data_IF_467501630027
#
_entry.id   IF_467501630027
#
_cell.length_a   1.000
_cell.length_b   1.000
_cell.length_c   1.000
_cell.angle_alpha   90.00
_cell.angle_beta   90.00
_cell.angle_gamma   90.00
#
_symmetry.space_group_name_H-M   'P 1'
#
loop_
_entity.id
_entity.type
_entity.pdbx_description
1 polymer ?
#
# COMPACT_ATOMS: atom_id res chain seq x y z
N UNK A 1 23.79 -22.65 -13.15
CA UNK A 1 24.25 -21.83 -12.30
C UNK A 1 23.24 -20.53 -12.18
N UNK A 2 21.54 -21.03 -12.64
CA UNK A 2 21.04 -19.89 -12.00
C UNK A 2 20.47 -20.09 -10.66
N UNK A 3 20.19 -20.84 -9.71
CA UNK A 3 19.82 -20.96 -8.31
C UNK A 3 20.49 -19.82 -7.40
N UNK A 4 21.48 -19.76 -7.35
CA UNK A 4 22.17 -18.27 -6.90
C UNK A 4 21.81 -17.10 -6.90
N UNK A 5 21.55 -16.40 -8.45
CA UNK A 5 20.93 -15.60 -8.79
C UNK A 5 19.43 -15.15 -8.36
N UNK A 6 18.32 -16.50 -8.41
CA UNK A 6 17.45 -16.34 -7.50
C UNK A 6 17.07 -15.88 -6.11
N UNK A 7 18.17 -16.47 -5.46
CA UNK A 7 18.41 -16.09 -4.46
C UNK A 7 18.73 -15.23 -3.91
N UNK A 8 19.72 -14.74 -4.33
CA UNK A 8 20.05 -13.20 -4.12
C UNK A 8 19.12 -12.20 -4.89
N UNK A 9 17.98 -12.58 -5.55
CA UNK A 9 16.96 -11.52 -6.33
C UNK A 9 15.94 -11.75 -5.02
N UNK A 10 15.57 -12.97 -4.35
CA UNK A 10 14.40 -13.06 -3.66
C UNK A 10 15.22 -12.34 -2.26
N UNK A 11 16.66 -12.04 -1.72
CA UNK A 11 16.93 -11.43 -0.66
C UNK A 11 16.62 -9.93 -0.97
N UNK A 12 16.88 -9.38 -2.56
CA UNK A 12 16.91 -8.02 -2.42
C UNK A 12 15.39 -7.45 -2.82
N UNK A 13 14.60 -8.16 -2.95
CA UNK A 13 13.16 -8.06 -2.77
C UNK A 13 12.42 -8.25 -1.04
N UNK A 14 13.40 -8.71 -0.33
CA UNK A 14 12.87 -8.71 0.74
C UNK A 14 13.55 -7.30 1.63
N UNK A 15 15.02 -6.86 1.55
CA UNK A 15 15.22 -5.75 1.68
C UNK A 15 14.70 -4.53 1.11
N UNK A 16 14.12 -4.83 -0.15
CA UNK A 16 13.30 -3.76 -0.60
C UNK A 16 12.08 -3.26 0.13
N UNK A 17 11.31 -4.70 -0.13
CA UNK A 17 10.06 -4.77 1.14
C UNK A 17 10.41 -4.44 2.98
N UNK A 18 11.77 -4.19 2.82
CA UNK A 18 12.05 -3.40 4.21
C UNK A 18 12.16 -1.94 4.07
N UNK A 19 11.75 -1.26 3.18
CA UNK A 19 12.17 -0.07 2.66
C UNK A 19 11.34 0.68 3.15
N UNK A 20 11.08 2.30 3.71
CA UNK A 20 9.86 3.06 3.63
C UNK A 20 9.14 2.84 2.74
N UNK A 21 7.73 2.84 2.79
CA UNK A 21 6.80 2.70 1.91
C UNK A 21 6.70 3.12 0.82
N UNK A 22 7.23 4.29 0.46
CA UNK A 22 7.87 4.97 -0.57
C UNK A 22 8.87 4.61 -1.33
N UNK A 23 9.51 4.17 -1.13
CA UNK A 23 10.77 3.65 -1.77
C UNK A 23 10.10 1.68 -2.27
N UNK A 24 9.28 1.13 -1.38
CA UNK A 24 8.81 0.10 -2.39
C UNK A 24 7.81 -0.33 -3.47
N UNK A 25 7.06 1.30 -3.11
CA UNK A 25 6.42 1.57 -4.19
C UNK A 25 6.91 1.97 -5.72
N UNK A 26 7.96 2.74 -5.30
CA UNK A 26 8.86 3.29 -6.50
C UNK A 26 9.83 1.91 -7.25
N UNK A 27 10.29 1.34 -6.55
CA UNK A 27 10.85 0.07 -6.50
C UNK A 27 9.62 -1.33 -7.11
N UNK A 28 8.24 -1.31 -6.91
CA UNK A 28 7.60 -2.13 -7.80
C UNK A 28 7.27 -1.59 -8.74
N UNK A 29 7.00 -0.13 -9.34
CA UNK A 29 7.30 0.52 -10.40
C UNK A 29 7.95 0.39 -11.38
N UNK A 30 9.02 0.24 -10.69
CA UNK A 30 10.62 0.47 -11.44
C UNK A 30 10.67 -1.26 -12.03
N UNK A 31 10.29 -2.23 -11.64
CA UNK A 31 10.15 -3.70 -11.77
C UNK A 31 8.70 -3.47 -13.47
N UNK A 32 7.63 -2.84 -12.68
CA UNK A 32 6.88 -3.07 -13.94
C UNK A 32 7.55 -2.59 -15.12
N UNK A 33 8.02 -1.09 -15.17
CA UNK A 33 8.61 -0.85 -16.09
C UNK A 33 9.79 -1.52 -16.85
N UNK A 34 10.65 -2.04 -16.09
CA UNK A 34 11.48 -3.45 -16.31
C UNK A 34 10.26 -4.58 -16.69
N UNK A 35 9.80 -4.72 -17.84
CA UNK A 35 8.58 -6.09 -18.11
C UNK A 35 8.26 -6.95 -17.13
N UNK A 36 8.78 -6.63 -15.66
CA UNK A 36 8.58 -7.91 -14.82
C UNK A 36 7.40 -7.30 -13.69
N UNK A 37 6.27 -7.27 -14.42
CA UNK A 37 5.07 -6.86 -13.40
C UNK A 37 4.57 -7.90 -12.33
N UNK A 38 5.09 -9.62 -12.45
CA UNK A 38 4.52 -10.48 -11.48
C UNK A 38 5.44 -10.35 -10.25
N UNK A 39 7.08 -9.72 -10.29
CA UNK A 39 7.61 -9.70 -9.29
C UNK A 39 7.40 -7.95 -8.67
N UNK A 40 7.01 -7.21 -8.96
CA UNK A 40 6.63 -5.70 -8.62
C UNK A 40 4.82 -6.36 -7.62
N UNK A 41 4.74 -6.66 -8.33
CA UNK A 41 2.55 -7.38 -7.58
C UNK A 41 3.59 -8.50 -6.70
N UNK A 42 4.45 -9.34 -6.67
CA UNK A 42 4.77 -9.86 -5.60
C UNK A 42 5.56 -9.17 -4.16
N UNK A 43 6.09 -7.95 -4.93
CA UNK A 43 6.88 -7.16 -4.20
C UNK A 43 6.14 -6.27 -2.85
N UNK A 44 4.84 -5.95 -4.04
CA UNK A 44 3.65 -5.04 -2.81
C UNK A 44 2.79 -6.37 -2.33
N UNK A 45 2.63 -7.51 -2.42
CA UNK A 45 2.62 -8.72 -1.69
C UNK A 45 2.84 -8.79 -0.53
N UNK A 46 4.19 -8.96 -0.54
CA UNK A 46 5.03 -9.12 0.64
C UNK A 46 4.79 -7.83 1.71
N UNK A 47 5.22 -6.97 0.92
CA UNK A 47 4.97 -5.24 1.58
C UNK A 47 3.78 -5.25 2.64
N UNK A 48 2.47 -5.88 2.01
CA UNK A 48 1.57 -5.85 2.76
C UNK A 48 1.98 -6.98 3.67
N UNK A 49 2.44 -7.73 4.63
CA UNK A 49 2.83 -8.38 5.58
C UNK A 49 2.82 -7.36 6.45
N UNK A 50 3.27 -5.86 6.48
CA UNK A 50 3.30 -4.81 7.32
C UNK A 50 1.79 -4.40 8.43
N UNK A 51 2.18 -4.65 9.25
CA UNK A 51 0.96 -3.60 10.33
C UNK A 51 0.02 -2.67 9.63
N UNK A 52 -1.17 -2.53 9.30
CA UNK A 52 -1.97 -1.88 8.73
C UNK A 52 -1.62 -0.15 9.31
N UNK A 53 -1.09 0.40 10.70
CA UNK A 53 -0.67 0.98 10.98
C UNK A 53 0.68 1.96 10.56
N UNK A 54 1.40 1.08 9.90
CA UNK A 54 2.53 1.16 9.49
C UNK A 54 2.36 1.65 8.16
N UNK A 55 1.21 1.15 7.38
CA UNK A 55 1.23 1.68 6.14
C UNK A 55 0.15 3.49 6.00
N UNK A 56 -0.40 3.63 7.19
CA UNK A 56 -0.55 4.59 7.88
C UNK A 56 0.30 5.64 7.61
N UNK A 57 1.80 5.05 8.70
CA UNK A 57 2.58 5.81 8.48
C UNK A 57 3.64 6.56 7.59
N UNK A 58 3.58 5.75 6.74
CA UNK A 58 3.85 5.66 5.21
C UNK A 58 3.48 6.78 4.14
N UNK A 59 2.36 6.53 4.42
CA UNK A 59 1.03 7.72 3.83
C UNK A 59 1.27 9.06 4.25
N UNK A 60 1.62 9.22 5.59
CA UNK A 60 1.88 10.59 6.51
C UNK A 60 3.03 11.17 5.79
N UNK A 61 3.57 9.98 6.01
CA UNK A 61 5.56 10.82 5.46
C UNK A 61 5.34 11.25 3.99
N UNK A 62 4.82 10.49 3.27
CA UNK A 62 4.43 10.80 1.37
C UNK A 62 3.78 12.10 1.36
N UNK A 63 2.83 12.15 1.87
CA UNK A 63 2.16 13.42 2.24
C UNK A 63 2.50 14.52 2.36
N UNK A 64 3.63 14.74 3.94
CA UNK A 64 4.92 15.32 4.39
C UNK A 64 5.63 15.84 3.16
N UNK A 65 6.16 15.28 2.91
CA UNK A 65 7.09 15.14 1.37
C UNK A 65 6.25 15.60 0.21
N UNK A 66 5.07 15.76 -0.14
CA UNK A 66 3.99 16.23 -1.26
C UNK A 66 4.73 15.22 -2.01
N UNK A 67 4.37 14.34 -1.97
CA UNK A 67 4.52 13.18 -3.38
C UNK A 67 3.50 12.44 -3.36
N UNK A 68 2.73 12.93 -4.19
CA UNK A 68 1.46 13.10 -4.12
C UNK A 68 0.70 11.82 -5.34
N UNK A 69 1.47 11.67 -6.04
CA UNK A 69 1.53 10.32 -6.93
C UNK A 69 2.07 9.30 -6.30
N UNK A 70 2.44 9.27 -5.47
CA UNK A 70 3.48 8.02 -4.90
C UNK A 70 1.75 7.21 -3.49
N UNK A 71 1.81 8.43 -3.06
CA UNK A 71 0.51 8.49 -2.15
C UNK A 71 -0.57 7.85 -2.95
N UNK A 72 -1.08 8.35 -4.20
CA UNK A 72 -2.16 7.66 -5.19
C UNK A 72 -1.91 6.16 -5.42
N UNK A 73 -1.21 5.73 -5.59
CA UNK A 73 -0.38 4.52 -6.55
C UNK A 73 -0.26 3.44 -5.03
N UNK A 74 0.23 3.98 -3.88
CA UNK A 74 0.06 2.82 -2.78
C UNK A 74 -1.08 2.58 -2.11
N UNK A 75 -2.16 3.92 -2.20
CA UNK A 75 -3.26 3.49 -1.68
C UNK A 75 -4.19 2.61 -2.54
N UNK A 76 -4.32 3.00 -4.00
CA UNK A 76 -5.12 2.26 -4.97
C UNK A 76 -4.58 0.83 -4.71
N UNK A 77 -3.20 0.79 -4.35
CA UNK A 77 -2.82 -1.50 -4.96
C UNK A 77 -2.99 -1.55 -3.36
N UNK A 78 -2.86 -0.79 -2.42
CA UNK A 78 -3.61 -1.41 -1.68
C UNK A 78 -4.56 -1.59 -0.83
N UNK A 79 -6.04 -0.54 -1.14
CA UNK A 79 -7.54 -0.97 -1.34
C UNK A 79 -7.68 -2.12 -1.94
N UNK A 80 -6.81 -3.13 -3.08
CA UNK A 80 -6.90 -3.65 -3.66
C UNK A 80 -6.54 -5.29 -3.31
N UNK A 81 -5.90 -4.73 -2.84
CA UNK A 81 -5.07 -5.97 -2.13
C UNK A 81 -5.66 -6.23 -0.58
N UNK A 82 -6.05 -5.40 0.44
CA UNK A 82 -6.79 -5.71 1.34
C UNK A 82 -8.37 -5.94 1.72
N UNK A 83 -8.50 -6.65 2.62
CA UNK A 83 -9.83 -6.62 3.10
C UNK A 83 -10.12 -5.14 3.76
N UNK A 84 -11.53 -4.29 3.84
CA UNK A 84 -11.81 -3.30 3.64
C UNK A 84 -11.77 -3.00 5.51
N UNK A 85 -11.43 -4.10 6.07
CA UNK A 85 -11.40 -4.09 7.71
C UNK A 85 -9.77 -3.78 7.95
N UNK A 86 -8.80 -4.22 6.97
CA UNK A 86 -7.72 -4.06 7.33
C UNK A 86 -7.08 -3.07 6.71
N UNK A 87 -7.59 -2.51 5.48
CA UNK A 87 -7.71 -1.03 5.21
C UNK A 87 -7.99 -0.04 6.27
N UNK A 88 -9.43 -0.07 6.80
CA UNK A 88 -9.67 0.88 7.47
C UNK A 88 -8.76 0.63 8.81
N UNK A 89 -8.31 -0.48 9.70
CA UNK A 89 -6.71 -0.19 10.53
C UNK A 89 -5.93 0.93 10.16
N UNK A 90 -5.69 1.09 8.99
CA UNK A 90 -4.69 1.88 8.58
C UNK A 90 -3.88 3.39 8.56
N UNK A 91 -5.82 3.98 8.82
CA UNK A 91 -5.94 4.98 9.23
C UNK A 91 -5.90 5.32 10.84
N UNK A 92 -5.75 4.51 11.40
CA UNK A 92 -5.01 4.57 12.85
C UNK A 92 -4.38 5.97 13.70
N UNK A 93 -2.99 5.77 12.49
CA UNK A 93 -2.13 6.79 13.02
C UNK A 93 -2.60 8.22 12.69
N UNK A 94 -3.32 8.92 12.45
CA UNK A 94 -4.18 10.17 11.73
C UNK A 94 -5.15 10.27 11.42
N UNK A 95 -6.33 9.55 11.87
CA UNK A 95 -7.46 9.29 10.74
C UNK A 95 -7.99 10.84 10.39
N UNK A 96 -7.87 11.50 10.73
CA UNK A 96 -8.21 13.09 10.17
C UNK A 96 -7.60 13.11 8.55
N UNK A 97 -6.36 12.65 8.25
CA UNK A 97 -5.36 12.71 7.14
C UNK A 97 -5.60 11.30 6.43
N UNK A 98 -5.95 10.25 6.74
CA UNK A 98 -6.28 9.16 6.62
C UNK A 98 -7.50 8.89 5.94
N UNK A 99 -8.20 8.65 6.52
CA UNK A 99 -9.52 8.70 6.12
C UNK A 99 -10.04 9.42 4.83
N UNK A 100 -9.75 10.15 4.67
CA UNK A 100 -10.33 10.61 2.98
C UNK A 100 -9.42 10.34 1.93
N UNK A 101 -8.22 10.04 2.32
CA UNK A 101 -7.28 9.29 0.72
C UNK A 101 -7.72 8.33 1.09
N UNK A 102 -8.16 7.09 2.04
CA UNK A 102 -8.58 6.05 1.71
C UNK A 102 -9.65 5.87 0.87
N UNK A 103 -10.76 6.94 1.75
CA UNK A 103 -12.09 7.03 0.82
C UNK A 103 -11.88 7.37 -0.57
N UNK A 104 -10.94 8.32 -1.23
CA UNK A 104 -10.69 8.74 -2.27
C UNK A 104 -9.90 7.43 -3.04
N UNK A 105 -9.03 6.51 -3.05
CA UNK A 105 -8.79 5.62 -3.71
C UNK A 105 -9.60 4.16 -3.31
N UNK A 106 -10.13 3.59 -2.61
CA UNK A 106 -11.61 3.21 -3.17
C UNK A 106 -12.44 3.55 -3.62
N UNK A 107 -12.62 4.78 -4.05
CA UNK A 107 -13.89 4.99 -5.48
C UNK A 107 -12.73 4.99 -6.18
N UNK A 108 -11.85 5.05 -6.31
CA UNK A 108 -10.76 4.77 -7.76
C UNK A 108 -10.72 3.90 -7.61
N UNK A 109 -11.25 2.52 -7.48
CA UNK A 109 -11.15 1.08 -7.57
C UNK A 109 -12.80 0.58 -7.98
N UNK A 110 -13.78 0.97 -6.92
CA UNK A 110 -15.11 0.90 -7.50
C UNK A 110 -16.55 1.66 -6.70
N UNK A 111 -17.62 1.90 -6.83
CA UNK A 111 -18.78 2.39 -5.85
C UNK A 111 -18.51 1.24 -4.42
N UNK A 112 -18.68 0.22 -4.78
CA UNK A 112 -19.23 -1.01 -3.74
C UNK A 112 -17.80 -1.21 -2.85
N UNK A 113 -16.21 -1.40 -3.50
CA UNK A 113 -15.08 -0.90 -2.57
C UNK A 113 -15.41 0.44 -1.68
N UNK A 114 -15.60 1.43 -2.14
CA UNK A 114 -15.77 2.54 -1.23
C UNK A 114 -17.18 2.34 0.03
N UNK A 115 -17.93 2.18 -0.25
CA UNK A 115 -19.04 1.44 0.39
C UNK A 115 -18.80 0.23 1.54
N UNK A 116 -18.11 -0.23 1.44
CA UNK A 116 -17.32 -1.68 2.40
C UNK A 116 -16.41 -1.14 3.09
N UNK A 117 -15.85 -0.30 2.52
CA UNK A 117 -14.44 0.54 2.93
C UNK A 117 -15.62 1.63 4.15
N UNK A 118 -15.92 2.52 3.88
CA UNK A 118 -16.78 3.50 4.64
C UNK A 118 -17.34 2.57 6.07
N UNK A 119 -18.08 1.38 5.53
CA UNK A 119 -18.46 0.42 7.24
C UNK A 119 -17.90 -0.04 7.67
N UNK A 120 -16.55 -0.44 7.22
CA UNK A 120 -14.94 -0.84 8.03
C UNK A 120 -14.55 0.21 9.06
N UNK A 121 -14.77 1.40 8.28
CA UNK A 121 -14.08 2.63 9.22
C UNK A 121 -15.28 3.14 10.03
N UNK A 122 -16.10 3.22 10.04
CA UNK A 122 -17.49 3.03 11.48
C UNK A 122 -17.75 1.85 11.99
N UNK A 123 -17.39 0.83 11.65
CA UNK A 123 -17.22 -0.63 12.83
C UNK A 123 -15.64 -0.43 13.48
N UNK A 124 -14.40 0.16 12.57
CA UNK A 124 -13.28 0.51 13.41
C UNK A 124 -13.54 1.84 14.48
N UNK A 125 -14.48 2.82 14.32
CA UNK A 125 -14.83 4.04 15.48
C UNK A 125 -14.43 5.17 14.54
N UNK A 126 -13.69 5.21 13.44
CA UNK A 126 -13.52 5.86 12.56
C UNK A 126 -14.63 6.88 11.81
N UNK A 127 -14.58 8.41 11.93
CA UNK A 127 -15.48 9.14 10.98
C UNK A 127 -15.53 9.08 9.02
N UNK A 128 -16.18 8.39 8.87
CA UNK A 128 -16.31 8.16 7.64
C UNK A 128 -17.90 8.58 6.80
#
# INVERSE_FOLDING_TARGET
HRAGLDADWQTLLWEAASLPAGRLVAAADALVEAGRAGDGQQMLRQGVARPPGEVGRAVLGLTAERRHREVRVLLDAYVRARTPEEAARSAEPDPRRLVPLLLEAAQGVSDERRWDLVHALRVAGFAA
#
